data_IF_110477007426
#
_entry.id   IF_110477007426
#
_cell.length_a   1.000
_cell.length_b   1.000
_cell.length_c   1.000
_cell.angle_alpha   90.00
_cell.angle_beta   90.00
_cell.angle_gamma   90.00
#
_symmetry.space_group_name_H-M   'P 1'
#
loop_
_entity.id
_entity.type
_entity.pdbx_description
1 polymer ?
#
# COMPACT_ATOMS: atom_id res chain seq x y z
N UNK A 1 0.21 23.75 -11.99
CA UNK A 1 -0.01 21.83 -12.20
C UNK A 1 -1.46 22.05 -12.17
N UNK A 2 -1.98 21.25 -13.11
CA UNK A 2 -3.69 20.77 -13.09
C UNK A 2 -4.65 20.22 -11.56
N UNK A 3 -4.79 20.77 -10.90
CA UNK A 3 -5.28 20.27 -9.88
C UNK A 3 -6.59 18.87 -9.79
N UNK A 4 -6.99 19.17 -10.87
CA UNK A 4 -8.04 18.06 -11.13
C UNK A 4 -7.23 16.99 -11.59
N UNK A 5 -6.57 16.80 -12.23
CA UNK A 5 -5.29 15.83 -12.75
C UNK A 5 -4.85 14.50 -11.78
N UNK A 6 -4.24 15.14 -10.73
CA UNK A 6 -3.78 15.12 -9.75
C UNK A 6 -4.85 13.89 -8.79
N UNK A 7 -5.78 14.08 -8.32
CA UNK A 7 -6.91 13.99 -8.17
C UNK A 7 -7.37 12.56 -8.72
N UNK A 8 -7.25 12.76 -10.43
CA UNK A 8 -8.03 11.50 -11.08
C UNK A 8 -7.03 10.39 -10.73
N UNK A 9 -5.68 10.49 -10.78
CA UNK A 9 -4.46 9.86 -11.01
C UNK A 9 -4.79 9.03 -9.44
N UNK A 10 -4.84 10.01 -8.61
CA UNK A 10 -4.81 9.10 -7.25
C UNK A 10 -5.82 8.26 -7.14
N UNK A 11 -7.54 8.44 -7.54
CA UNK A 11 -8.47 7.88 -7.34
C UNK A 11 -8.18 6.19 -8.45
N UNK A 12 -7.63 6.48 -9.16
CA UNK A 12 -7.16 5.31 -10.49
C UNK A 12 -6.14 4.33 -9.35
N UNK A 13 -5.15 5.25 -8.89
CA UNK A 13 -4.08 4.61 -7.88
C UNK A 13 -4.89 3.53 -7.30
N UNK A 14 -5.57 4.36 -6.05
CA UNK A 14 -6.72 3.77 -4.96
C UNK A 14 -7.22 2.18 -5.80
N UNK A 15 -7.73 2.47 -6.55
CA UNK A 15 -8.67 1.47 -7.44
C UNK A 15 -7.90 0.60 -7.83
N UNK A 16 -6.52 0.45 -8.63
CA UNK A 16 -5.96 -0.15 -9.01
C UNK A 16 -5.07 -1.34 -7.91
N UNK A 17 -4.73 -0.45 -6.60
CA UNK A 17 -4.50 -1.09 -5.31
C UNK A 17 -5.73 -2.22 -4.89
N UNK A 18 -6.67 -1.85 -4.96
CA UNK A 18 -7.75 -2.75 -4.07
C UNK A 18 -8.02 -3.94 -4.84
N UNK A 19 -8.22 -3.85 -6.59
CA UNK A 19 -8.26 -4.96 -7.62
C UNK A 19 -7.24 -6.06 -7.91
N UNK A 20 -5.90 -5.07 -7.43
CA UNK A 20 -4.96 -5.94 -7.57
C UNK A 20 -4.42 -6.66 -5.65
N UNK A 21 -5.19 -6.61 -5.22
CA UNK A 21 -5.40 -7.01 -3.70
C UNK A 21 -6.59 -8.07 -3.36
N UNK A 22 -7.58 -7.71 -4.28
CA UNK A 22 -8.26 -8.34 -4.13
C UNK A 22 -8.62 -10.02 -3.92
N UNK A 23 -9.14 -10.66 -3.09
CA UNK A 23 -9.65 -12.55 -3.03
C UNK A 23 -10.06 -12.71 -3.88
N UNK A 24 -10.67 -12.47 -5.33
CA UNK A 24 -11.20 -13.04 -6.35
C UNK A 24 -10.07 -13.81 -6.64
N UNK A 25 -10.65 -14.93 -7.26
CA UNK A 25 -9.40 -15.83 -7.52
C UNK A 25 -8.88 -15.72 -8.71
N UNK A 26 -9.01 -14.45 -9.53
CA UNK A 26 -8.45 -14.27 -10.70
C UNK A 26 -6.85 -13.75 -10.72
N UNK A 27 -5.84 -14.38 -10.45
CA UNK A 27 -4.48 -14.18 -10.11
C UNK A 27 -4.08 -13.16 -11.66
N UNK A 28 -4.49 -13.10 -12.15
CA UNK A 28 -4.38 -12.39 -13.63
C UNK A 28 -4.60 -11.05 -12.89
N UNK A 29 -5.55 -10.92 -12.87
CA UNK A 29 -6.07 -9.12 -12.10
C UNK A 29 -5.25 -8.23 -11.95
N UNK A 30 -4.59 -9.33 -10.49
CA UNK A 30 -3.21 -8.66 -10.00
C UNK A 30 -2.02 -8.28 -10.51
N UNK A 31 -1.83 -8.99 -11.78
CA UNK A 31 -0.50 -8.55 -12.96
C UNK A 31 -0.84 -7.30 -13.46
N UNK A 32 -1.93 -7.46 -14.00
CA UNK A 32 -2.19 -5.98 -14.76
C UNK A 32 -2.49 -4.92 -13.97
N UNK A 33 -3.11 -5.41 -12.05
CA UNK A 33 -2.82 -4.17 -11.74
C UNK A 33 -1.57 -3.73 -10.86
N UNK A 34 -0.72 -4.36 -11.11
CA UNK A 34 0.86 -4.45 -10.56
C UNK A 34 1.44 -3.20 -11.93
N UNK A 35 1.10 -3.56 -13.04
CA UNK A 35 1.57 -2.99 -14.17
C UNK A 35 0.91 -1.50 -14.17
N UNK A 36 -0.38 -1.14 -13.78
CA UNK A 36 -0.70 0.02 -13.88
C UNK A 36 -0.25 0.74 -12.70
N UNK A 37 -0.22 0.48 -11.58
CA UNK A 37 0.42 0.86 -10.36
C UNK A 37 1.66 1.41 -10.87
N UNK A 38 2.24 0.82 -11.58
CA UNK A 38 3.82 1.15 -11.60
C UNK A 38 3.89 1.93 -12.53
N UNK A 39 2.95 2.04 -13.48
CA UNK A 39 2.77 3.06 -14.73
C UNK A 39 2.37 4.31 -14.23
N UNK A 40 1.75 4.50 -13.22
CA UNK A 40 0.85 5.64 -12.69
C UNK A 40 2.25 6.11 -11.73
N UNK A 41 3.03 5.38 -10.83
CA UNK A 41 4.16 5.96 -9.98
C UNK A 41 5.56 5.75 -10.82
N UNK A 42 5.44 5.66 -12.30
CA UNK A 42 6.54 6.30 -13.29
C UNK A 42 5.85 7.88 -13.92
N UNK A 43 4.66 8.11 -14.04
CA UNK A 43 4.23 9.30 -14.54
C UNK A 43 4.02 10.42 -13.10
N UNK A 44 4.07 9.75 -12.20
CA UNK A 44 3.78 10.48 -10.64
C UNK A 44 4.07 10.12 -9.53
N UNK A 45 5.46 10.47 -9.44
CA UNK A 45 6.50 9.86 -8.25
C UNK A 45 6.41 10.55 -7.26
N UNK A 46 5.93 11.29 -7.30
CA UNK A 46 4.79 11.93 -5.99
C UNK A 46 3.75 11.45 -5.18
N UNK A 47 3.69 10.01 -5.87
CA UNK A 47 2.68 9.24 -5.52
C UNK A 47 2.78 8.21 -4.32
N UNK A 48 4.48 7.72 -4.70
CA UNK A 48 5.04 6.79 -4.17
C UNK A 48 4.68 6.78 -2.77
N UNK A 49 5.06 7.34 -1.99
CA UNK A 49 4.49 7.16 -0.67
C UNK A 49 2.98 6.74 -0.50
N UNK A 50 2.28 7.48 -1.04
CA UNK A 50 0.80 6.92 -0.46
C UNK A 50 0.64 5.91 -1.15
N UNK A 51 1.42 5.44 -2.48
CA UNK A 51 0.90 4.10 -2.65
C UNK A 51 1.44 2.84 -1.75
N UNK A 52 2.61 3.30 -1.35
CA UNK A 52 3.22 2.49 -0.01
C UNK A 52 2.83 2.33 1.08
N UNK A 53 1.53 3.75 1.72
CA UNK A 53 0.81 3.60 2.74
C UNK A 53 -0.18 2.76 2.73
N UNK A 54 -0.81 2.96 1.31
CA UNK A 54 -1.83 2.03 1.25
C UNK A 54 -2.03 0.52 0.83
N UNK A 55 -0.74 0.31 0.61
CA UNK A 55 -0.54 -1.16 0.25
C UNK A 55 0.11 -1.72 1.61
N UNK A 56 0.91 -0.88 2.37
CA UNK A 56 1.22 -1.28 3.82
C UNK A 56 0.04 -1.33 4.68
N UNK A 57 -0.88 -0.61 4.62
CA UNK A 57 -2.31 -0.70 5.21
C UNK A 57 -3.09 -2.79 4.89
N UNK A 58 -3.10 -2.31 3.50
CA UNK A 58 -3.68 -3.66 2.79
C UNK A 58 -2.70 -4.75 3.93
N UNK A 59 -1.49 -5.02 3.71
CA UNK A 59 -0.63 -6.25 4.58
C UNK A 59 -1.19 -6.42 6.01
N UNK A 60 -1.83 -6.23 6.64
CA UNK A 60 -2.78 -6.02 7.92
C UNK A 60 -4.13 -6.60 7.73
N UNK A 61 -4.52 -6.85 6.23
CA UNK A 61 -5.73 -7.63 6.02
C UNK A 61 -6.30 -8.86 6.78
N UNK A 62 -8.02 -9.61 6.94
CA UNK A 62 -7.49 -10.64 7.95
C UNK A 62 -7.46 -11.64 6.62
N UNK A 63 -8.13 -11.14 5.42
CA UNK A 63 -7.57 -12.42 4.23
C UNK A 63 -6.43 -12.72 3.98
N UNK A 64 -5.65 -13.57 4.35
CA UNK A 64 -4.20 -13.99 3.77
C UNK A 64 -3.84 -13.79 2.36
N UNK A 65 -4.61 -14.23 1.32
CA UNK A 65 -4.38 -14.07 0.07
C UNK A 65 -4.04 -12.29 -0.46
N UNK A 66 -5.03 -11.88 0.09
CA UNK A 66 -4.64 -10.18 0.19
C UNK A 66 -3.75 -9.71 0.55
N UNK A 67 -3.68 -10.08 2.35
CA UNK A 67 -2.23 -9.56 2.59
C UNK A 67 -1.18 -9.94 2.00
N UNK A 68 -1.44 -11.27 1.19
CA UNK A 68 0.06 -12.17 0.29
C UNK A 68 -0.25 -10.92 -0.89
N UNK A 69 -0.51 -11.00 -1.39
CA UNK A 69 -1.10 -10.15 -2.78
C UNK A 69 -0.73 -8.26 -2.50
N UNK A 70 -0.92 -7.65 -1.21
CA UNK A 70 -0.37 -6.44 -1.21
C UNK A 70 0.74 -6.27 -0.40
N UNK A 71 1.59 -7.13 -0.15
CA UNK A 71 3.00 -7.82 0.39
C UNK A 71 3.89 -7.57 -1.14
N UNK A 72 3.40 -8.64 -2.04
CA UNK A 72 4.01 -8.93 -3.10
C UNK A 72 4.20 -7.43 -3.77
N UNK A 73 2.95 -6.86 -3.80
CA UNK A 73 2.77 -5.20 -4.81
C UNK A 73 3.63 -4.19 -3.81
N UNK A 74 3.51 -4.08 -2.96
CA UNK A 74 4.23 -3.55 -1.71
C UNK A 74 6.07 -3.57 -1.67
N UNK A 75 6.52 -5.20 -2.07
CA UNK A 75 7.75 -5.55 -2.23
C UNK A 75 8.31 -4.75 -3.91
N UNK A 76 7.62 -5.16 -4.77
CA UNK A 76 7.80 -4.32 -6.18
C UNK A 76 8.35 -2.80 -6.21
N UNK A 77 6.97 -2.23 -5.60
CA UNK A 77 6.80 -0.67 -5.19
C UNK A 77 7.73 -0.19 -4.52
N UNK A 78 8.72 -0.57 -3.56
CA UNK A 78 9.70 -0.51 -2.85
C UNK A 78 11.26 -0.56 -3.81
N UNK A 79 10.92 -1.48 -4.38
CA UNK A 79 11.86 -2.13 -5.49
C UNK A 79 12.36 -0.96 -6.35
N UNK A 80 11.23 -0.91 -7.21
CA UNK A 80 11.05 0.19 -8.54
C UNK A 80 11.42 1.57 -8.14
N UNK A 81 10.43 2.17 -6.95
CA UNK A 81 10.50 3.98 -6.61
C UNK A 81 10.65 4.14 -5.43
N UNK A 82 11.09 2.78 -4.24
CA UNK A 82 10.98 3.24 -3.02
C UNK A 82 12.10 4.24 -2.72
N UNK A 83 11.72 4.90 -1.51
CA UNK A 83 12.92 6.03 -1.36
C UNK A 83 14.05 5.10 -0.39
N UNK A 84 14.84 5.35 -0.10
CA UNK A 84 16.00 4.91 0.31
C UNK A 84 15.49 3.52 1.64
N UNK A 85 15.51 2.54 1.84
CA UNK A 85 14.91 2.03 2.68
C UNK A 85 14.82 1.59 4.09
N UNK A 86 15.70 2.88 4.38
CA UNK A 86 15.77 3.43 5.75
C UNK A 86 14.63 3.97 6.38
N UNK A 87 14.54 5.14 5.20
CA UNK A 87 13.51 6.06 5.32
C UNK A 87 11.77 5.29 5.33
N UNK A 88 11.60 4.85 4.27
CA UNK A 88 10.55 3.65 4.50
C UNK A 88 10.26 2.90 5.89
N UNK A 89 11.46 2.05 6.15
CA UNK A 89 11.29 1.27 7.76
C UNK A 89 11.26 2.36 9.14
N UNK A 90 11.76 3.87 8.36
CA UNK A 90 11.48 4.54 9.64
C UNK A 90 10.17 5.10 9.56
N UNK A 91 9.12 5.49 8.34
CA UNK A 91 7.71 5.34 8.27
C UNK A 91 6.82 4.44 8.94
N UNK A 92 7.33 3.22 8.65
CA UNK A 92 6.51 1.94 9.23
C UNK A 92 7.02 1.75 10.79
N UNK A 93 8.21 1.97 10.81
CA UNK A 93 8.66 2.13 12.31
C UNK A 93 7.73 3.20 13.45
N UNK A 94 7.31 4.19 12.86
CA UNK A 94 6.92 5.35 13.58
C UNK A 94 5.25 4.92 13.42
N UNK A 95 4.50 4.49 12.61
CA UNK A 95 3.00 4.01 12.31
C UNK A 95 3.04 2.65 13.46
N UNK A 96 4.07 1.65 13.90
CA UNK A 96 4.16 0.53 14.42
C UNK A 96 3.88 1.19 15.93
N UNK A 97 4.82 2.45 16.34
CA UNK A 97 5.17 2.81 17.21
C UNK A 97 4.11 3.63 17.77
N UNK A 98 3.41 4.75 16.61
CA UNK A 98 2.67 5.04 17.32
C UNK A 98 1.05 4.42 17.75
N UNK A 99 0.96 3.34 17.25
CA UNK A 99 -0.17 2.28 17.20
C UNK A 99 0.22 1.45 18.93
N UNK A 100 1.12 1.30 19.39
CA UNK A 100 1.42 0.46 20.61
C UNK A 100 1.60 1.92 21.80
N UNK A 101 1.71 3.15 21.62
CA UNK A 101 1.66 4.19 22.29
C UNK A 101 0.55 5.04 22.20
N UNK A 102 -0.63 4.54 21.44
CA UNK A 102 -1.77 5.15 21.96
C UNK A 102 -2.06 4.43 23.21
N UNK A 103 -2.49 5.29 23.76
CA UNK A 103 -3.16 5.01 25.61
C UNK A 103 -4.39 4.45 25.18
N UNK A 104 -4.16 3.24 26.11
CA UNK A 104 -5.22 1.91 26.32
C UNK A 104 -6.88 2.57 25.91
N UNK A 105 -7.70 2.58 25.45
CA UNK A 105 -8.95 2.30 24.90
C UNK A 105 -9.61 1.27 24.96
N UNK A 106 -8.96 0.04 25.65
CA UNK A 106 -9.97 -0.75 26.27
C UNK A 106 -10.72 -1.29 24.95
N UNK A 107 -9.96 -1.48 23.79
CA UNK A 107 -10.32 -2.86 22.68
C UNK A 107 -9.10 -3.02 21.89
N UNK A 108 -8.07 -3.90 22.46
CA UNK A 108 -6.75 -4.55 22.21
C UNK A 108 -7.17 -6.32 22.66
N UNK A 109 -7.70 -6.39 21.42
CA UNK A 109 -8.06 -8.36 22.31
C UNK A 109 -6.09 -9.19 21.99
N UNK A 110 -5.93 -9.68 23.35
CA UNK A 110 -4.69 -10.09 23.94
C UNK A 110 -4.25 -10.75 22.73
N UNK A 111 -3.40 -10.82 22.32
CA UNK A 111 -2.58 -12.56 22.07
C UNK A 111 -1.77 -12.72 22.86
N UNK A 112 -2.28 -13.98 23.18
CA UNK A 112 -2.07 -14.88 24.04
C UNK A 112 -0.14 -15.22 23.32
#
# INVERSE_FOLDING_TARGET
MDMEDEVEIEKKLNLAIIEGTSDDEHWAESATAMLEITSILEQRPCLTSKAVALLAARTKDRSPPTAYLAIKLLSRCLHAHGPDPRRLAAELALDRVAYLAAPDKGTHPRLK
#
